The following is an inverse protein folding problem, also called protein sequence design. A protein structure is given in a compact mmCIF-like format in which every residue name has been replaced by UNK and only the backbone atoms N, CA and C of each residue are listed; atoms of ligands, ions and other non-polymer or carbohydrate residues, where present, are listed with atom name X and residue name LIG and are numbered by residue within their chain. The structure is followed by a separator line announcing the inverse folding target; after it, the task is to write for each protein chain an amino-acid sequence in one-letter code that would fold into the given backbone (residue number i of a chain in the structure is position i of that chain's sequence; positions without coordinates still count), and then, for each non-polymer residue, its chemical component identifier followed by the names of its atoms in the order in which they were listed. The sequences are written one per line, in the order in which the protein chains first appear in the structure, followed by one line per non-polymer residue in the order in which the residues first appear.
data_IF_541326443023
#
_entry.id   IF_541326443023
#
_cell.length_a   1.000
_cell.length_b   1.000
_cell.length_c   1.000
_cell.angle_alpha   90.00
_cell.angle_beta   90.00
_cell.angle_gamma   90.00
#
_symmetry.space_group_name_H-M   'P 1'
#
loop_
_entity.id
_entity.type
_entity.pdbx_description
1 polymer ?
#
# COMPACT_ATOMS: atom_id res chain seq x y z
N UNK A 1 -10.12 -23.42 5.74
CA UNK A 1 -8.76 -23.40 6.50
C UNK A 1 -7.99 -24.32 5.84
N UNK A 2 -8.03 -25.38 5.13
CA UNK A 2 -6.94 -26.08 4.68
C UNK A 2 -5.94 -26.21 3.87
N UNK A 3 -6.28 -24.73 3.13
CA UNK A 3 -5.58 -23.75 2.97
C UNK A 3 -3.49 -23.63 2.94
N UNK A 4 -3.52 -24.16 4.61
CA UNK A 4 -2.47 -23.54 5.42
C UNK A 4 -1.94 -25.03 5.83
N UNK A 5 -1.96 -25.66 5.54
CA UNK A 5 -1.69 -27.27 5.71
C UNK A 5 -0.69 -27.67 4.31
N UNK A 6 -0.94 -27.08 3.32
CA UNK A 6 -0.23 -27.69 1.77
C UNK A 6 0.92 -26.36 1.37
N UNK A 7 1.68 -25.37 2.37
CA UNK A 7 1.84 -23.98 1.77
C UNK A 7 3.56 -24.31 2.91
N UNK A 8 4.50 -23.94 2.80
CA UNK A 8 6.16 -23.75 3.37
C UNK A 8 5.87 -22.41 3.25
N UNK A 9 6.13 -21.94 4.55
CA UNK A 9 6.57 -20.21 4.21
C UNK A 9 8.05 -20.18 4.47
N UNK A 10 8.57 -19.38 3.73
CA UNK A 10 9.74 -19.51 2.91
C UNK A 10 10.29 -17.86 3.23
N UNK A 11 9.59 -16.91 3.06
CA UNK A 11 10.09 -15.30 3.90
C UNK A 11 9.35 -14.64 3.68
N UNK A 12 9.48 -13.53 4.22
CA UNK A 12 8.87 -12.01 4.36
C UNK A 12 9.96 -10.97 3.62
N UNK A 13 9.35 -10.02 2.58
CA UNK A 13 9.81 -9.65 1.77
C UNK A 13 9.42 -8.21 1.52
N UNK A 14 10.04 -7.24 1.34
CA UNK A 14 9.97 -5.51 1.18
C UNK A 14 8.51 -5.32 1.88
N UNK A 15 9.40 -5.49 3.65
CA UNK A 15 8.56 -5.09 4.95
C UNK A 15 8.70 -3.91 4.41
N UNK A 16 7.75 -2.93 5.47
CA UNK A 16 8.07 -1.55 5.89
C UNK A 16 7.70 -0.74 5.21
N UNK A 17 6.84 -0.97 3.87
CA UNK A 17 6.54 -0.28 2.67
C UNK A 17 5.28 0.17 3.26
N UNK A 18 4.70 1.62 3.63
CA UNK A 18 3.35 2.17 3.84
C UNK A 18 2.62 1.94 3.14
N UNK A 19 0.91 1.83 2.90
CA UNK A 19 -0.28 2.41 1.90
C UNK A 19 -0.56 3.56 2.19
N UNK A 20 -0.29 4.10 1.67
CA UNK A 20 -0.92 5.43 1.71
C UNK A 20 -2.22 5.81 0.65
N UNK A 21 -3.15 6.99 0.97
CA UNK A 21 -4.24 7.33 -0.13
C UNK A 21 -3.77 8.54 -0.57
N UNK A 22 -3.68 8.36 -2.07
CA UNK A 22 -3.27 9.69 -3.03
C UNK A 22 -4.80 10.14 -3.72
N UNK A 23 -4.84 11.42 -3.67
CA UNK A 23 -5.80 12.33 -4.29
C UNK A 23 -5.64 13.39 -5.13
N UNK A 24 -6.78 13.59 -5.93
CA UNK A 24 -6.38 14.24 -6.84
C UNK A 24 -6.80 16.26 -6.95
N UNK A 25 -7.68 16.22 -5.52
CA UNK A 25 -8.19 17.08 -5.08
C UNK A 25 -7.74 16.95 -3.43
N UNK A 26 -7.27 18.84 -2.94
CA UNK A 26 -7.48 18.36 -1.59
C UNK A 26 -7.98 17.91 -0.82
N UNK A 27 -7.54 16.72 -0.13
CA UNK A 27 -8.68 16.43 1.06
C UNK A 27 -9.00 17.16 2.43
N UNK A 28 -10.22 16.48 2.39
CA UNK A 28 -10.86 17.21 3.87
C UNK A 28 -10.31 16.37 5.28
N UNK A 29 -10.62 16.78 6.27
CA UNK A 29 -10.68 16.24 7.24
C UNK A 29 -11.53 17.00 8.42
N UNK A 30 -12.36 16.14 8.92
CA UNK A 30 -13.17 16.14 10.21
C UNK A 30 -12.96 17.32 11.74
N UNK A 31 -13.84 18.52 10.91
CA UNK A 31 -13.39 19.34 12.47
C UNK A 31 -13.64 18.98 14.01
N UNK A 32 -14.11 17.71 13.73
CA UNK A 32 -14.66 17.38 15.30
C UNK A 32 -13.67 16.61 15.81
N UNK A 33 -12.64 15.36 14.70
CA UNK A 33 -11.64 14.40 15.21
C UNK A 33 -9.96 14.70 14.44
N UNK A 34 -10.47 15.72 13.32
CA UNK A 34 -9.09 15.30 12.73
C UNK A 34 -9.18 13.96 11.58
N UNK A 35 -10.10 13.68 11.69
CA UNK A 35 -10.08 12.38 10.74
C UNK A 35 -9.84 12.60 9.26
N UNK A 36 -9.10 11.86 8.07
CA UNK A 36 -9.70 12.30 7.27
C UNK A 36 -11.45 12.05 6.61
N UNK A 37 -11.73 12.80 5.72
CA UNK A 37 -12.93 12.51 5.41
C UNK A 37 -13.26 12.19 3.94
N UNK A 38 -13.45 10.91 3.62
CA UNK A 38 -13.28 10.77 2.07
C UNK A 38 -15.18 10.83 1.82
N UNK A 39 -15.86 11.59 2.19
CA UNK A 39 -17.51 11.89 1.91
C UNK A 39 -17.49 12.43 0.86
N UNK A 40 -18.15 11.45 -0.51
CA UNK A 40 -18.40 12.19 -1.52
C UNK A 40 -16.88 11.74 -2.67
N UNK A 41 -15.93 11.20 -2.24
CA UNK A 41 -14.75 10.93 -3.05
C UNK A 41 -15.13 9.60 -3.16
N UNK A 42 -15.03 9.59 -4.81
CA UNK A 42 -14.85 8.09 -5.31
C UNK A 42 -13.20 7.71 -5.82
N UNK A 43 -13.19 6.52 -4.83
CA UNK A 43 -11.90 5.96 -4.48
C UNK A 43 -12.03 4.62 -5.07
N UNK A 44 -10.12 3.87 -5.55
CA UNK A 44 -10.32 2.91 -5.91
C UNK A 44 -10.09 1.75 -5.16
N UNK A 45 -11.06 0.82 -5.16
CA UNK A 45 -11.14 0.00 -3.84
C UNK A 45 -10.17 -1.33 -4.12
N UNK A 46 -9.70 -2.16 -2.79
CA UNK A 46 -9.57 -3.42 -2.98
C UNK A 46 -10.06 -4.19 -1.94
N UNK A 47 -10.13 -5.42 -1.92
CA UNK A 47 -10.90 -6.24 -0.58
C UNK A 47 -10.53 -6.17 0.70
N UNK A 48 -9.10 -5.97 0.74
CA UNK A 48 -7.64 -6.00 2.02
C UNK A 48 -8.56 -4.89 2.31
N UNK A 49 -8.72 -3.24 1.92
CA UNK A 49 -9.11 -2.48 2.49
C UNK A 49 -10.23 -1.58 2.62
N UNK A 50 -11.24 -2.47 1.58
CA UNK A 50 -12.65 -1.69 1.69
C UNK A 50 -13.53 -1.15 2.81
N UNK A 51 -13.19 -2.23 4.14
CA UNK A 51 -14.06 -1.84 5.13
C UNK A 51 -13.32 -0.56 5.63
N UNK A 52 -11.87 -0.43 5.91
CA UNK A 52 -11.49 0.96 6.21
C UNK A 52 -11.56 2.09 5.45
N UNK A 53 -11.71 2.08 4.08
CA UNK A 53 -12.25 3.27 2.94
C UNK A 53 -13.63 3.91 3.60
N UNK A 54 -14.39 2.57 3.74
CA UNK A 54 -16.09 2.96 4.31
C UNK A 54 -16.28 3.25 5.27
N UNK A 55 -15.52 3.28 6.37
CA UNK A 55 -15.28 4.21 7.66
C UNK A 55 -14.99 5.57 7.61
N UNK A 56 -14.08 5.67 6.48
CA UNK A 56 -13.99 7.09 6.19
C UNK A 56 -14.98 7.70 5.31
N UNK A 57 -16.35 6.89 4.82
CA UNK A 57 -17.65 7.80 3.94
C UNK A 57 -17.20 7.84 2.37
N UNK A 58 -16.14 7.14 2.08
CA UNK A 58 -15.66 7.09 0.32
C UNK A 58 -16.67 6.01 -0.36
N UNK A 59 -17.29 6.56 -1.55
CA UNK A 59 -17.08 6.23 -2.15
C UNK A 59 -16.77 4.89 -2.98
N UNK A 60 -16.82 3.65 -2.77
CA UNK A 60 -15.61 3.40 -3.11
C UNK A 60 -15.89 2.39 -4.71
N UNK A 61 -15.20 2.18 -5.46
CA UNK A 61 -15.08 1.39 -7.08
C UNK A 61 -14.01 0.43 -6.82
N UNK A 62 -14.39 -0.98 -6.83
CA UNK A 62 -13.57 -1.92 -7.21
C UNK A 62 -12.97 -2.63 -8.42
N UNK A 63 -11.67 -2.20 -8.28
CA UNK A 63 -10.75 -1.95 -10.33
C UNK A 63 -9.68 -2.70 -9.83
N UNK A 64 -8.89 -3.12 -10.89
CA UNK A 64 -7.56 -3.53 -10.51
C UNK A 64 -6.52 -2.03 -11.39
N UNK A 65 -5.97 -2.34 -10.36
CA UNK A 65 -4.57 -1.30 -10.69
C UNK A 65 -4.29 -0.46 -11.70
N UNK A 66 -4.20 -1.69 -13.11
CA UNK A 66 -4.62 -1.63 -14.40
C UNK A 66 -5.56 -0.59 -15.28
N UNK A 67 -6.54 -0.30 -14.32
CA UNK A 67 -7.41 0.40 -14.95
C UNK A 67 -7.64 1.72 -14.46
N UNK A 68 -6.82 1.75 -13.21
CA UNK A 68 -6.61 2.98 -12.66
C UNK A 68 -6.08 4.47 -13.18
N UNK A 69 -5.24 4.18 -14.39
CA UNK A 69 -5.07 5.07 -15.01
C UNK A 69 -6.08 5.56 -15.84
N UNK A 70 -6.87 5.02 -16.29
CA UNK A 70 -7.92 5.41 -17.54
C UNK A 70 -9.11 6.09 -16.50
N UNK A 71 -9.50 5.61 -14.95
CA UNK A 71 -10.69 5.84 -14.36
C UNK A 71 -9.98 7.30 -13.65
N UNK A 72 -8.79 7.53 -13.35
CA UNK A 72 -8.54 8.57 -13.08
C UNK A 72 -8.19 9.88 -13.96
N UNK A 73 -7.87 9.22 -15.19
CA UNK A 73 -7.88 10.53 -15.91
C UNK A 73 -9.24 10.77 -16.93
N UNK A 74 -10.28 9.99 -16.70
CA UNK A 74 -11.57 10.35 -17.60
C UNK A 74 -12.52 10.54 -15.74
N UNK A 75 -12.20 11.11 -14.59
CA UNK A 75 -12.76 11.29 -13.78
C UNK A 75 -13.61 10.19 -13.35
N UNK A 76 -13.36 9.42 -13.05
CA UNK A 76 -13.95 8.35 -12.64
C UNK A 76 -13.80 7.45 -11.41
N UNK A 77 -12.81 8.07 -10.78
CA UNK A 77 -12.33 8.25 -9.88
C UNK A 77 -11.55 9.30 -9.31
N UNK A 78 -11.67 9.96 -7.97
CA UNK A 78 -11.14 10.99 -7.57
C UNK A 78 -9.40 10.69 -6.39
N UNK A 79 -9.53 9.33 -6.29
CA UNK A 79 -8.46 8.88 -5.49
C UNK A 79 -7.68 7.71 -5.48
N UNK A 80 -6.66 7.17 -5.26
CA UNK A 80 -5.93 5.57 -5.00
C UNK A 80 -5.45 5.32 -3.93
N UNK A 81 -5.95 4.59 -3.32
CA UNK A 81 -4.90 3.71 -2.04
C UNK A 81 -3.55 3.18 -3.05
N UNK A 82 -2.56 3.22 -2.65
CA UNK A 82 -1.15 2.77 -3.23
C UNK A 82 -0.22 2.82 -2.01
N UNK A 83 0.91 1.67 -2.65
CA UNK A 83 2.01 1.79 -1.68
C UNK A 83 2.50 3.36 -1.66
N UNK A 84 3.76 3.93 -0.84
CA UNK A 84 4.21 5.12 -0.65
C UNK A 84 5.77 4.83 -1.94
N UNK A 85 5.90 3.98 -2.50
CA UNK A 85 6.39 3.95 -3.67
C UNK A 85 5.86 3.30 -4.80
N UNK A 86 5.69 3.72 -6.06
CA UNK A 86 5.77 2.86 -7.53
C UNK A 86 4.41 4.06 -7.99
N UNK A 87 4.05 5.47 -7.57
CA UNK A 87 3.26 6.28 -7.93
C UNK A 87 3.02 6.47 -9.63
N UNK A 88 4.58 7.01 -9.88
CA UNK A 88 5.28 7.46 -10.78
C UNK A 88 5.17 6.14 -11.63
N UNK A 89 5.84 5.28 -11.19
CA UNK A 89 5.81 4.09 -12.37
C UNK A 89 4.49 3.98 -13.07
N UNK A 90 3.27 4.17 -12.51
CA UNK A 90 2.03 3.53 -12.57
C UNK A 90 1.38 4.90 -13.56
N UNK A 91 2.27 6.01 -13.54
CA UNK A 91 1.93 7.99 -14.04
C UNK A 91 1.03 8.10 -12.93
N UNK A 92 0.15 7.60 -12.19
CA UNK A 92 -0.57 8.21 -11.11
C UNK A 92 -0.73 9.35 -10.99
N UNK A 93 0.69 10.08 -11.10
CA UNK A 93 1.36 11.27 -10.14
C UNK A 93 0.66 12.73 -11.38
N UNK A 94 0.59 11.82 -12.70
CA UNK A 94 -0.06 13.17 -13.70
C UNK A 94 -1.35 14.10 -12.83
N UNK A 95 -2.31 12.98 -12.19
CA UNK A 95 -3.77 12.85 -12.06
C UNK A 95 -3.63 13.67 -9.97
N UNK A 96 -2.73 12.42 -9.63
CA UNK A 96 -3.19 12.67 -8.34
C UNK A 96 -1.69 13.81 -7.24
N UNK A 97 -2.40 14.59 -6.99
CA UNK A 97 -1.77 16.05 -6.58
C UNK A 97 -1.31 15.97 -4.58
N UNK A 98 -2.04 14.90 -3.69
CA UNK A 98 -1.90 14.82 -2.35
C UNK A 98 -1.88 13.48 -2.09
N UNK A 99 -0.74 13.42 -0.97
CA UNK A 99 -0.67 12.28 -0.57
C UNK A 99 -1.18 12.56 1.25
N UNK A 100 -1.63 11.83 1.35
CA UNK A 100 -2.56 11.48 2.74
C UNK A 100 -1.40 10.81 4.02
N UNK A 101 -0.93 11.15 4.80
CA UNK A 101 0.14 10.60 5.60
C UNK A 101 -0.50 10.83 6.95
N UNK A 102 -0.21 9.83 8.31
CA UNK A 102 1.21 8.77 8.00
C UNK A 102 0.09 7.31 6.71
N UNK A 103 0.71 6.39 6.62
CA UNK A 103 0.39 5.28 6.13
C UNK A 103 -0.82 4.29 6.74
N UNK A 104 -1.93 4.04 6.23
CA UNK A 104 -3.23 3.96 6.99
C UNK A 104 -2.57 1.86 7.29
N UNK A 105 -1.98 1.62 6.29
CA UNK A 105 -1.75 0.40 6.11
C UNK A 105 -0.10 -0.21 5.68
N UNK A 106 0.41 -1.22 6.53
CA UNK A 106 2.11 -1.49 6.00
C UNK A 106 1.61 -3.06 4.64
N UNK A 107 2.83 -2.53 3.88
CA UNK A 107 2.65 -4.09 3.33
C UNK A 107 3.94 -4.99 3.56
N UNK A 108 3.69 -6.10 3.65
CA UNK A 108 4.45 -7.23 3.17
C UNK A 108 4.27 -8.50 2.62
N UNK A 109 5.37 -8.77 1.76
CA UNK A 109 5.27 -10.18 0.75
C UNK A 109 6.01 -11.44 1.22
N UNK A 110 4.54 -12.23 1.60
CA UNK A 110 4.92 -13.70 2.16
C UNK A 110 5.62 -14.20 0.63
N UNK A 111 6.73 -14.99 0.89
CA UNK A 111 7.26 -15.51 -0.27
C UNK A 111 7.11 -17.51 0.09
N UNK A 112 5.24 -17.57 -0.37
CA UNK A 112 5.28 -19.37 0.32
C UNK A 112 5.72 -20.18 -0.97
N UNK A 113 5.94 -21.71 -0.75
CA UNK A 113 6.50 -23.05 -1.43
C UNK A 113 5.44 -23.47 -1.20
N UNK A 114 4.79 -24.40 -2.10
CA UNK A 114 3.99 -25.74 -2.28
C UNK A 114 4.65 -26.57 -1.38
N UNK A 115 4.38 -27.24 -0.29
CA UNK A 115 4.98 -27.61 0.26
C UNK A 115 5.07 -30.04 -0.23
N UNK A 116 4.54 -30.04 -1.16
CA UNK A 116 4.88 -31.37 -1.86
C UNK A 116 6.30 -30.82 -2.94
N UNK A 117 5.99 -29.68 -3.36
CA UNK A 117 7.38 -29.51 -4.20
C UNK A 117 8.32 -29.07 -3.54
N UNK A 118 8.42 -28.54 -2.20
CA UNK A 118 9.47 -27.95 -1.26
C UNK A 118 10.08 -29.76 -0.47
N UNK A 119 8.94 -30.60 -0.11
CA UNK A 119 9.34 -32.10 0.11
C UNK A 119 10.36 -32.85 -0.98
N UNK A 120 10.20 -32.56 -2.64
CA UNK A 120 10.62 -33.05 -3.26
C UNK A 120 12.06 -32.44 -3.60
N UNK A 121 12.04 -31.83 -3.23
CA UNK A 121 13.69 -30.58 -3.55
C UNK A 121 14.42 -31.54 -2.84
N UNK A 122 16.12 -30.94 -3.27
CA UNK A 122 17.08 -31.79 -2.72
C UNK A 122 17.21 -30.70 -1.37
N UNK A 123 18.24 -31.93 -0.52
CA UNK A 123 18.85 -30.86 0.85
C UNK A 123 19.60 -29.72 0.55
N UNK A 124 20.02 -29.99 -0.49
CA UNK A 124 21.02 -28.51 -0.96
C UNK A 124 20.11 -27.49 -1.81
N UNK A 125 19.53 -27.80 -2.32
CA UNK A 125 17.81 -26.71 -2.75
C UNK A 125 17.40 -26.01 -1.81
N UNK A 126 16.91 -27.19 -0.60
CA UNK A 126 16.30 -26.40 0.42
C UNK A 126 17.23 -25.29 0.97
N UNK A 127 18.19 -25.82 1.40
CA UNK A 127 19.64 -24.98 2.10
C UNK A 127 19.11 -23.38 1.29
N UNK A 128 19.46 -23.81 -0.18
CA UNK A 128 20.46 -22.71 -1.10
C UNK A 128 18.76 -21.53 -0.64
N UNK A 129 18.08 -22.17 -0.74
CA UNK A 129 16.55 -20.84 -0.79
C UNK A 129 16.22 -20.88 0.64
N UNK A 130 16.54 -21.34 1.49
CA UNK A 130 16.53 -20.55 2.93
C UNK A 130 17.75 -19.75 3.17
N UNK A 131 18.91 -19.81 2.64
CA UNK A 131 19.87 -18.79 3.35
C UNK A 131 19.61 -17.27 2.05
N UNK A 132 19.23 -17.83 0.60
CA UNK A 132 18.83 -16.37 0.24
C UNK A 132 17.28 -15.85 0.74
N UNK A 133 17.11 -16.71 1.18
CA UNK A 133 15.32 -16.43 2.05
C UNK A 133 15.95 -15.34 3.48
N UNK A 134 16.56 -16.10 3.97
CA UNK A 134 17.10 -15.20 5.46
C UNK A 134 17.72 -13.71 4.98
N UNK A 135 18.65 -13.88 4.06
CA UNK A 135 19.67 -12.72 3.25
C UNK A 135 18.76 -11.36 2.93
N UNK A 136 17.32 -12.05 1.80
CA UNK A 136 16.37 -10.63 1.60
C UNK A 136 15.95 -10.41 2.33
N UNK A 137 15.26 -11.02 3.43
CA UNK A 137 14.07 -10.33 4.66
C UNK A 137 14.98 -9.06 4.95
N UNK A 138 15.72 -9.42 5.39
CA UNK A 138 17.00 -8.06 5.64
C UNK A 138 17.45 -7.38 4.88
N UNK A 139 17.67 -7.56 3.24
CA UNK A 139 18.02 -6.76 2.38
C UNK A 139 17.28 -6.03 1.72
N UNK A 140 15.70 -6.80 1.80
CA UNK A 140 14.55 -6.06 1.16
C UNK A 140 14.27 -5.14 1.68
N UNK A 141 14.09 -5.22 3.02
CA UNK A 141 14.02 -4.35 4.04
C UNK A 141 14.29 -2.76 3.95
N UNK A 142 15.61 -2.63 3.78
CA UNK A 142 16.49 -2.11 3.46
C UNK A 142 16.45 -0.93 2.82
N UNK A 143 16.40 -1.87 1.66
CA UNK A 143 16.58 -1.45 -0.28
C UNK A 143 14.91 -0.85 -0.05
N UNK A 144 13.80 -1.55 0.45
CA UNK A 144 12.66 -0.55 0.31
C UNK A 144 12.65 0.70 1.11
N UNK A 145 13.34 0.87 2.19
CA UNK A 145 13.54 2.08 3.03
C UNK A 145 14.08 3.33 2.08
N UNK A 146 15.27 2.37 1.57
CA UNK A 146 16.12 3.45 0.62
C UNK A 146 14.68 4.05 -0.71
N UNK A 147 14.29 3.16 -1.07
CA UNK A 147 13.43 3.88 -2.35
C UNK A 147 12.31 4.67 -1.92
N UNK A 148 11.85 3.90 -0.68
CA UNK A 148 10.58 4.86 0.01
C UNK A 148 11.57 6.52 0.26
N UNK A 149 12.60 7.00 0.44
CA UNK A 149 13.10 8.10 0.76
C UNK A 149 13.48 9.00 -0.83
N UNK A 150 13.45 8.34 -1.65
CA UNK A 150 13.56 8.30 -3.00
C UNK A 150 12.34 8.64 -3.56
N UNK A 151 11.90 8.14 -3.33
CA UNK A 151 10.23 8.24 -4.30
C UNK A 151 9.39 9.85 -3.51
N UNK A 152 9.40 9.54 -2.06
CA UNK A 152 8.96 10.56 -1.27
C UNK A 152 9.95 12.31 -2.22
N UNK A 153 11.04 11.95 -2.41
CA UNK A 153 11.43 13.03 -2.80
C UNK A 153 11.66 13.20 -4.22
N UNK A 154 11.19 12.41 -4.93
CA UNK A 154 10.47 12.82 -6.36
C UNK A 154 8.89 13.17 -6.01
N UNK A 155 8.22 12.84 -5.79
CA UNK A 155 6.81 13.66 -5.34
C UNK A 155 7.33 14.37 -5.14
N UNK A 156 8.23 15.18 -3.59
CA UNK A 156 7.61 16.55 -3.62
C UNK A 156 8.65 17.49 -4.85
N UNK A 157 9.58 17.05 -5.40
CA UNK A 157 10.18 17.56 -6.87
C UNK A 157 9.36 17.53 -7.63
N UNK A 158 8.21 16.77 -7.71
CA UNK A 158 6.99 16.58 -8.75
C UNK A 158 5.63 17.71 -8.56
N UNK A 159 6.16 18.51 -7.18
CA UNK A 159 4.74 19.21 -6.67
C UNK A 159 3.66 18.92 -6.07
N UNK A 160 3.88 17.22 -5.60
CA UNK A 160 3.03 16.51 -4.34
C UNK A 160 3.40 17.33 -3.71
N UNK A 161 1.81 17.43 -2.40
CA UNK A 161 1.25 17.80 -1.68
C UNK A 161 1.16 16.64 -0.57
N UNK A 162 2.00 16.69 0.85
CA UNK A 162 1.92 15.86 1.67
C UNK A 162 0.98 16.52 2.81
N UNK A 163 0.01 15.67 3.49
CA UNK A 163 -1.57 16.44 3.78
C UNK A 163 -1.25 15.07 5.50
N UNK A 164 -1.57 15.78 6.39
CA UNK A 164 -1.72 14.99 8.00
C UNK A 164 -2.91 15.34 8.26
N UNK A 165 -3.01 14.32 9.11
CA UNK A 165 -4.18 14.71 10.22
C UNK A 165 -3.68 15.87 11.12
N UNK A 166 -4.74 16.31 11.95
CA UNK A 166 -4.50 17.02 12.81
C UNK A 166 -5.15 16.86 14.37
N UNK A 167 -4.07 16.81 15.09
CA UNK A 167 -4.06 16.74 16.54
C UNK A 167 -4.51 15.56 17.05
N UNK A 168 -5.95 14.81 17.46
CA UNK A 168 -6.30 13.54 17.86
C UNK A 168 -6.53 12.42 16.40
N UNK A 169 -6.70 13.18 15.18
CA UNK A 169 -6.64 12.56 14.83
C UNK A 169 -6.13 11.23 13.54
N UNK A 170 -4.39 11.53 14.28
CA UNK A 170 -3.96 10.40 13.66
C UNK A 170 -3.49 9.38 14.28
N UNK A 171 -4.57 9.30 15.73
CA UNK A 171 -4.79 7.89 16.65
C UNK A 171 -6.08 7.70 16.27
N UNK A 172 -6.55 8.19 15.88
CA UNK A 172 -7.95 7.73 15.38
C UNK A 172 -7.97 7.47 13.98
N UNK A 173 -7.28 7.59 13.03
CA UNK A 173 -6.88 7.27 11.62
C UNK A 173 -6.32 5.93 12.14
N UNK A 174 -5.46 5.57 12.59
CA UNK A 174 -4.67 3.81 12.76
C UNK A 174 -5.76 3.46 13.90
N UNK A 175 -6.58 3.84 14.40
CA UNK A 175 -7.56 2.78 15.30
C UNK A 175 -9.24 2.08 14.45
N UNK A 176 -8.85 2.86 13.39
CA UNK A 176 -10.30 1.90 11.89
C UNK A 176 -9.07 0.96 11.97
N UNK A 177 -8.17 0.76 11.60
CA UNK A 177 -7.78 -0.69 11.18
C UNK A 177 -7.70 -1.97 12.18
#
# INVERSE_FOLDING_TARGET
SEMCIRDRYLAWIDSGVGFNIFTVNEPKFRSSDGVLDLGGVKIRDNPIYTAFLKSLEATTSPMPSTEAYGALEKGVIDAVPWTSIGITDLKWDKFVKYMVQPSFYSTDLGIIVNLDRWNAMSPEAKKVLQDVAIEWEVKSAADRAADTADYMKAYADGGMKFVSHSGSGEANYRTCL
#
